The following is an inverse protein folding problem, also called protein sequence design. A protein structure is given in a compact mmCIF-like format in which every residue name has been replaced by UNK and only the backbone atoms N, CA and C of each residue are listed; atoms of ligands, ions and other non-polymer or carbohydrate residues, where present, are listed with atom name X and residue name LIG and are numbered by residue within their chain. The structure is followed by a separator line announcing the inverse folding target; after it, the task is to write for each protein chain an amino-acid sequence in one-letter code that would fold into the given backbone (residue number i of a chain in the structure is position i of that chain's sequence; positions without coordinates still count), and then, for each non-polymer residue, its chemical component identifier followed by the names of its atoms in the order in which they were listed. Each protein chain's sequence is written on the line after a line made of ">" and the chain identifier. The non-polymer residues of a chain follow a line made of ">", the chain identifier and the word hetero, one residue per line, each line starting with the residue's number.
data_IF_263461794465
#
_entry.id   IF_263461794465
#
_cell.length_a   1.000
_cell.length_b   1.000
_cell.length_c   1.000
_cell.angle_alpha   90.00
_cell.angle_beta   90.00
_cell.angle_gamma   90.00
#
_symmetry.space_group_name_H-M   'P 1'
#
loop_
_entity.id
_entity.type
_entity.pdbx_description
1 polymer ?
#
# COMPACT_ATOMS: atom_id res chain seq x y z
N UNK A 1 17.08 18.20 13.73
CA UNK A 1 15.32 17.98 13.34
C UNK A 1 15.35 16.68 14.32
N UNK A 2 13.81 16.55 14.77
CA UNK A 2 13.60 14.96 15.33
C UNK A 2 12.04 14.53 14.25
N UNK A 3 11.96 12.89 14.74
CA UNK A 3 10.77 12.64 13.93
C UNK A 3 9.88 12.03 15.10
N UNK A 4 8.87 12.21 15.17
CA UNK A 4 7.77 11.16 16.12
C UNK A 4 7.34 10.46 15.19
N UNK A 5 7.01 9.09 15.01
CA UNK A 5 6.20 8.06 14.20
C UNK A 5 5.46 7.51 14.83
N UNK A 6 4.36 7.42 14.88
CA UNK A 6 3.49 6.33 15.47
C UNK A 6 2.36 5.94 14.53
N UNK A 7 2.87 4.60 14.32
CA UNK A 7 2.11 3.22 14.01
C UNK A 7 1.32 2.47 14.26
N UNK A 8 0.11 2.17 13.95
CA UNK A 8 -0.88 1.74 14.62
C UNK A 8 -0.95 0.59 13.60
N UNK A 9 -1.31 -1.00 14.21
CA UNK A 9 -1.60 -1.87 14.07
C UNK A 9 -2.53 -2.33 13.72
N UNK A 10 -2.99 -1.36 12.76
CA UNK A 10 -4.64 -1.52 11.90
C UNK A 10 -4.79 -0.94 10.36
N UNK A 11 -5.20 -1.73 9.67
CA UNK A 11 -5.51 -0.97 8.18
C UNK A 11 -6.84 -1.65 7.69
N UNK A 12 -7.07 -1.62 6.34
CA UNK A 12 -7.93 -1.72 5.84
C UNK A 12 -8.77 -3.17 6.11
N UNK A 13 -7.61 -4.05 6.37
CA UNK A 13 -7.92 -5.41 6.52
C UNK A 13 -8.72 -5.82 7.99
N UNK A 14 -8.87 -4.68 8.67
CA UNK A 14 -9.28 -4.77 10.26
C UNK A 14 -10.79 -4.70 9.90
N UNK A 15 -11.20 -4.01 9.22
CA UNK A 15 -12.52 -3.41 9.17
C UNK A 15 -13.78 -4.90 9.07
N UNK A 16 -14.87 -4.41 9.02
CA UNK A 16 -16.43 -5.40 8.73
C UNK A 16 -16.32 -5.05 7.59
N UNK A 17 -16.84 -6.32 6.75
CA UNK A 17 -17.14 -6.34 5.60
C UNK A 17 -18.78 -5.07 4.84
N UNK A 18 -19.18 -5.11 6.13
CA UNK A 18 -20.59 -4.00 5.66
C UNK A 18 -19.93 -2.57 5.96
N UNK A 19 -19.07 -2.09 6.57
CA UNK A 19 -18.39 -0.82 7.09
C UNK A 19 -16.84 -0.77 6.84
N UNK A 20 -16.56 -1.04 5.27
CA UNK A 20 -15.50 -0.48 4.92
C UNK A 20 -14.90 0.86 4.54
N UNK A 21 -13.50 0.84 4.76
CA UNK A 21 -13.28 2.79 4.26
C UNK A 21 -12.80 3.07 6.29
N UNK A 22 -13.12 2.23 6.43
CA UNK A 22 -13.06 2.84 8.16
C UNK A 22 -11.93 3.53 8.98
N UNK A 23 -10.87 2.71 7.99
CA UNK A 23 -9.41 2.77 8.42
C UNK A 23 -8.96 4.30 7.78
N UNK A 24 -8.96 4.51 6.66
CA UNK A 24 -8.91 5.77 6.46
C UNK A 24 -9.58 6.91 6.77
N UNK A 25 -11.00 6.60 7.05
CA UNK A 25 -11.71 7.60 7.42
C UNK A 25 -11.14 8.07 9.04
N UNK A 26 -10.34 6.97 9.51
CA UNK A 26 -9.84 7.44 10.91
C UNK A 26 -8.25 7.99 10.35
N UNK A 27 -8.00 7.80 9.30
CA UNK A 27 -6.88 8.75 9.30
C UNK A 27 -7.08 10.35 8.91
N UNK A 28 -7.99 10.65 8.01
CA UNK A 28 -8.53 12.06 8.07
C UNK A 28 -9.26 12.38 9.84
N UNK A 29 -10.06 11.56 10.19
CA UNK A 29 -10.70 12.05 11.81
C UNK A 29 -9.24 12.35 12.22
N UNK A 30 -8.35 11.77 12.75
CA UNK A 30 -7.22 12.18 13.68
C UNK A 30 -6.47 13.50 13.37
N UNK A 31 -6.76 14.25 12.05
CA UNK A 31 -6.43 15.50 12.15
C UNK A 31 -7.54 16.78 12.10
N UNK A 32 -8.74 16.10 12.69
CA UNK A 32 -10.01 17.22 12.99
C UNK A 32 -9.96 17.59 14.27
N UNK A 33 -8.68 17.22 14.98
CA UNK A 33 -8.71 17.63 16.71
C UNK A 33 -8.97 17.13 17.73
N UNK A 34 -8.68 17.01 18.72
CA UNK A 34 -9.03 16.55 20.20
C UNK A 34 -9.73 17.41 20.79
N UNK A 35 -9.65 17.16 22.12
CA UNK A 35 -11.00 17.49 22.89
C UNK A 35 -10.02 18.72 23.59
N UNK A 36 -8.80 18.73 24.10
CA UNK A 36 -8.31 19.62 24.57
C UNK A 36 -7.20 20.66 23.64
N UNK A 37 -7.22 20.60 21.99
CA UNK A 37 -6.43 20.78 20.84
C UNK A 37 -7.44 20.92 19.86
N UNK A 38 -8.34 21.58 19.84
CA UNK A 38 -9.32 21.98 18.48
C UNK A 38 -8.87 22.27 17.07
N UNK A 39 -7.61 22.44 16.83
CA UNK A 39 -6.98 22.46 15.74
C UNK A 39 -5.47 22.01 15.83
N UNK A 40 -5.35 20.74 15.09
CA UNK A 40 -3.87 20.22 15.49
C UNK A 40 -2.33 20.50 14.72
N UNK A 41 -2.88 21.42 13.42
CA UNK A 41 -1.69 21.61 12.78
C UNK A 41 -1.37 23.09 12.99
N UNK A 42 -2.06 23.91 14.04
CA UNK A 42 -1.97 25.64 14.09
C UNK A 42 -0.73 25.43 15.10
N UNK A 43 -0.47 24.41 16.64
CA UNK A 43 0.85 24.70 17.41
C UNK A 43 1.79 24.08 16.49
N UNK A 44 1.75 22.97 15.84
CA UNK A 44 3.04 22.26 15.27
C UNK A 44 3.40 23.34 14.30
N UNK A 45 2.75 23.52 13.09
CA UNK A 45 3.16 25.16 12.72
C UNK A 45 3.94 26.23 13.52
N UNK A 46 3.23 26.74 14.52
CA UNK A 46 4.31 27.44 15.55
C UNK A 46 5.49 27.46 15.81
N UNK A 47 5.89 26.13 15.72
CA UNK A 47 7.40 25.52 16.31
C UNK A 47 8.02 24.89 14.70
N UNK A 48 7.31 25.19 14.02
CA UNK A 48 7.87 24.82 12.60
C UNK A 48 8.18 23.35 12.17
N UNK A 49 7.22 22.86 12.81
CA UNK A 49 6.86 21.61 12.86
C UNK A 49 5.61 20.88 11.38
N UNK A 50 6.05 19.96 10.92
CA UNK A 50 5.19 19.18 9.67
C UNK A 50 4.79 18.01 9.69
N UNK A 51 3.34 17.41 9.52
CA UNK A 51 2.65 16.19 9.86
C UNK A 51 2.36 15.71 8.62
N UNK A 52 2.33 14.47 8.32
CA UNK A 52 1.75 13.41 7.38
C UNK A 52 1.01 12.23 7.97
N UNK A 53 -0.04 11.70 7.51
CA UNK A 53 -0.46 10.39 7.48
C UNK A 53 -0.78 9.21 6.48
N UNK A 54 -0.83 7.95 6.21
CA UNK A 54 -0.84 7.01 5.49
C UNK A 54 -1.90 5.89 5.77
N UNK A 55 -2.36 5.50 5.19
CA UNK A 55 -3.37 4.13 5.63
C UNK A 55 -3.06 3.46 4.32
N UNK A 56 -2.48 1.77 4.70
CA UNK A 56 -2.55 0.71 4.17
C UNK A 56 -3.72 -0.39 4.09
N UNK A 57 -3.34 -1.61 3.14
CA UNK A 57 -4.60 -2.62 3.61
C UNK A 57 -3.71 -3.20 5.17
N UNK A 58 -3.02 -3.09 6.19
CA UNK A 58 -2.47 -3.68 6.77
C UNK A 58 -2.13 -2.40 8.17
N UNK A 59 -1.54 -1.69 8.19
CA UNK A 59 -1.16 -0.30 9.08
C UNK A 59 -1.61 0.56 8.66
N UNK A 60 -2.09 1.52 9.69
CA UNK A 60 -2.21 3.37 9.27
C UNK A 60 -0.88 3.76 10.24
N UNK A 61 0.00 5.02 9.60
CA UNK A 61 0.90 5.46 10.06
C UNK A 61 1.07 6.99 10.20
N UNK A 62 1.06 7.62 11.28
CA UNK A 62 1.45 8.80 11.39
C UNK A 62 2.90 9.43 11.83
N UNK A 63 3.21 10.73 11.29
CA UNK A 63 4.40 11.22 11.45
C UNK A 63 4.38 12.60 11.90
N UNK A 64 5.47 13.01 12.74
CA UNK A 64 5.68 14.57 12.44
C UNK A 64 7.35 14.61 12.57
N UNK A 65 7.63 15.55 11.98
CA UNK A 65 8.63 16.06 11.61
C UNK A 65 9.24 17.56 12.24
N UNK A 66 10.05 18.30 13.28
CA UNK A 66 10.01 19.30 13.90
C UNK A 66 11.62 19.56 14.50
N UNK A 67 11.89 20.85 14.67
CA UNK A 67 13.29 21.07 15.28
C UNK A 67 13.03 20.41 16.19
N UNK A 68 14.47 19.82 17.11
CA UNK A 68 14.29 18.58 17.91
C UNK A 68 14.20 19.55 19.06
N UNK A 69 14.77 20.89 19.65
CA UNK A 69 14.06 21.49 20.42
C UNK A 69 12.63 22.04 21.12
N UNK A 70 11.90 21.29 19.99
CA UNK A 70 10.17 21.39 20.00
C UNK A 70 9.69 20.01 19.91
N UNK A 71 10.52 19.33 20.36
CA UNK A 71 9.77 17.89 20.38
C UNK A 71 9.23 17.34 21.05
N UNK A 72 8.91 17.90 22.34
CA UNK A 72 7.54 18.00 23.65
C UNK A 72 6.22 18.32 22.90
N UNK A 73 6.16 19.09 21.63
CA UNK A 73 5.07 19.66 21.22
C UNK A 73 4.49 18.70 20.52
N UNK A 74 5.37 17.59 19.76
CA UNK A 74 4.91 16.47 19.02
C UNK A 74 4.14 15.26 20.11
N UNK A 75 4.97 15.16 21.42
CA UNK A 75 4.36 14.29 22.19
C UNK A 75 3.14 14.56 22.69
N UNK A 76 3.17 16.11 23.08
CA UNK A 76 1.61 17.02 23.64
C UNK A 76 0.87 16.44 22.37
N UNK A 77 0.72 16.82 21.12
CA UNK A 77 -0.29 16.73 20.48
C UNK A 77 -0.67 15.11 20.57
N UNK A 78 0.52 14.40 20.05
CA UNK A 78 0.31 12.91 19.67
C UNK A 78 -0.14 12.01 20.97
N UNK A 79 0.19 12.36 21.95
CA UNK A 79 -0.95 11.97 23.19
C UNK A 79 -2.31 12.22 23.37
N UNK A 80 -2.33 13.45 23.12
CA UNK A 80 -4.15 14.09 23.05
C UNK A 80 -4.76 13.43 22.14
N UNK A 81 -4.67 13.33 21.03
CA UNK A 81 -5.07 12.78 20.02
C UNK A 81 -5.65 11.30 19.90
N UNK A 82 -4.55 10.48 20.60
CA UNK A 82 -5.01 9.19 21.29
C UNK A 82 -5.65 8.71 22.40
N UNK A 83 -5.49 10.10 23.64
CA UNK A 83 -6.30 9.74 24.48
C UNK A 83 -7.96 10.22 24.10
N UNK A 84 -7.79 11.57 23.77
CA UNK A 84 -9.56 12.33 23.52
C UNK A 84 -9.77 12.98 22.48
N UNK A 85 -9.92 11.80 21.18
CA UNK A 85 -10.28 12.75 19.83
C UNK A 85 -11.52 13.22 20.27
N UNK A 86 -11.50 14.55 19.10
CA UNK A 86 -12.67 14.97 19.36
C UNK A 86 -14.09 13.97 18.37
N UNK A 87 -14.82 13.39 18.99
CA UNK A 87 -15.55 12.86 18.44
C UNK A 87 -17.33 13.87 18.46
N UNK A 88 -17.04 14.73 17.39
CA UNK A 88 -18.54 15.13 16.82
C UNK A 88 -19.36 14.58 15.87
N UNK A 89 -20.95 14.73 15.54
CA UNK A 89 -21.46 14.68 14.46
C UNK A 89 -20.81 15.56 13.58
N UNK A 90 -20.49 16.90 13.61
CA UNK A 90 -20.09 17.57 13.02
C UNK A 90 -18.60 17.40 11.90
N UNK A 91 -17.82 16.85 12.99
CA UNK A 91 -16.67 16.11 12.58
C UNK A 91 -16.17 15.01 12.06
N UNK A 92 -17.64 14.05 12.58
CA UNK A 92 -17.65 13.02 11.45
C UNK A 92 -18.30 13.37 9.95
N UNK A 93 -19.05 14.46 9.94
CA UNK A 93 -19.80 14.64 8.87
C UNK A 93 -18.85 15.05 7.87
N UNK A 94 -18.38 16.60 8.41
CA UNK A 94 -16.83 16.90 7.19
C UNK A 94 -16.05 16.22 6.70
N UNK A 95 -15.35 15.38 7.54
CA UNK A 95 -14.46 14.06 7.20
C UNK A 95 -15.18 13.18 6.07
N UNK A 96 -16.50 12.89 6.61
CA UNK A 96 -17.18 11.34 5.62
C UNK A 96 -17.07 12.48 4.10
N UNK A 97 -17.81 13.60 4.47
CA UNK A 97 -17.66 14.57 3.11
C UNK A 97 -16.41 14.71 2.08
N UNK A 98 -15.50 14.66 3.11
CA UNK A 98 -14.06 14.98 2.42
C UNK A 98 -13.55 12.98 1.34
N UNK A 99 -13.72 12.23 2.55
CA UNK A 99 -13.27 11.06 1.96
C UNK A 99 -14.58 10.38 0.63
N UNK A 100 -15.34 10.78 0.97
CA UNK A 100 -16.62 10.57 -0.40
C UNK A 100 -16.45 11.25 -1.44
N UNK A 101 -15.88 12.25 -1.50
CA UNK A 101 -15.48 13.57 -2.92
C UNK A 101 -13.89 12.71 -2.91
N UNK A 102 -13.22 12.06 -1.90
CA UNK A 102 -11.88 11.47 -2.45
C UNK A 102 -12.01 9.89 -3.45
N UNK A 103 -13.03 9.23 -2.90
CA UNK A 103 -13.47 8.22 -3.64
C UNK A 103 -13.97 8.58 -5.17
N UNK A 104 -14.68 9.67 -5.08
CA UNK A 104 -15.37 9.86 -6.53
C UNK A 104 -14.20 10.24 -7.47
N UNK A 105 -13.40 11.24 -6.83
CA UNK A 105 -12.43 11.72 -7.84
C UNK A 105 -11.09 10.65 -8.14
N UNK A 106 -10.84 9.76 -7.16
CA UNK A 106 -9.50 8.82 -7.45
C UNK A 106 -10.27 7.75 -7.91
N UNK A 107 -11.04 7.39 -7.87
CA UNK A 107 -11.83 6.13 -8.24
C UNK A 107 -12.78 5.79 -9.04
N UNK A 108 -14.08 6.95 -9.06
CA UNK A 108 -15.09 6.59 -10.14
C UNK A 108 -15.00 7.68 -11.29
N UNK A 109 -13.96 9.03 -11.08
CA UNK A 109 -14.00 10.41 -11.81
C UNK A 109 -12.62 10.03 -12.66
N UNK A 110 -11.87 9.31 -12.62
CA UNK A 110 -11.02 9.07 -13.05
C UNK A 110 -10.44 8.12 -14.18
N UNK A 111 -10.15 7.96 -15.55
CA UNK A 111 -9.52 7.19 -16.39
C UNK A 111 -8.67 5.93 -15.43
N UNK A 112 -9.14 4.71 -15.46
CA UNK A 112 -8.84 3.54 -14.73
C UNK A 112 -8.89 3.21 -12.77
N UNK A 113 -9.79 4.96 -12.79
CA UNK A 113 -9.76 4.85 -11.12
C UNK A 113 -10.15 3.67 -10.56
N UNK A 114 -11.10 2.80 -11.24
CA UNK A 114 -11.52 1.69 -10.15
C UNK A 114 -11.28 0.57 -10.41
N UNK A 115 -9.93 0.65 -11.14
CA UNK A 115 -8.86 -0.92 -11.13
C UNK A 115 -8.88 -1.79 -9.81
N UNK A 116 -8.45 -1.17 -8.89
CA UNK A 116 -8.78 -1.60 -7.24
C UNK A 116 -9.42 -2.20 -6.57
N UNK A 117 -11.25 -1.29 -7.08
CA UNK A 117 -12.07 -1.63 -6.69
C UNK A 117 -12.69 -2.92 -7.81
N UNK A 118 -11.93 -3.55 -8.86
CA UNK A 118 -11.96 -4.59 -9.37
C UNK A 118 -11.35 -5.58 -9.39
N UNK A 119 -9.81 -5.64 -9.75
CA UNK A 119 -9.03 -5.84 -9.74
C UNK A 119 -8.89 -7.23 -8.26
N UNK A 120 -9.22 -6.04 -7.02
CA UNK A 120 -8.78 -6.94 -5.94
C UNK A 120 -9.94 -8.21 -5.47
N UNK A 121 -11.06 -7.88 -5.73
CA UNK A 121 -12.27 -9.19 -5.37
C UNK A 121 -12.45 -10.28 -6.46
N UNK A 122 -11.62 -10.16 -7.67
CA UNK A 122 -10.89 -10.95 -8.23
C UNK A 122 -9.90 -11.98 -7.54
N UNK A 123 -8.90 -11.55 -7.10
CA UNK A 123 -8.16 -12.47 -6.50
C UNK A 123 -7.99 -12.66 -5.29
N UNK A 124 -8.94 -12.35 -4.41
CA UNK A 124 -9.09 -12.37 -3.35
C UNK A 124 -10.52 -12.80 -3.07
N UNK A 125 -10.94 -13.57 -2.78
CA UNK A 125 -12.27 -14.30 -2.28
C UNK A 125 -12.99 -14.15 -0.88
N UNK A 126 -11.75 -14.48 -0.10
CA UNK A 126 -12.41 -14.64 1.51
C UNK A 126 -11.39 -13.45 2.04
N UNK A 127 -10.21 -13.18 1.73
CA UNK A 127 -9.53 -12.65 2.72
C UNK A 127 -9.59 -11.15 2.63
N UNK A 128 -9.86 -9.80 3.45
CA UNK A 128 -10.53 -8.47 2.93
C UNK A 128 -9.73 -7.59 2.55
N UNK A 129 -8.45 -8.52 2.40
CA UNK A 129 -7.54 -7.47 0.88
C UNK A 129 -8.32 -7.48 -0.49
N UNK A 130 -9.53 -8.28 -0.61
CA UNK A 130 -10.68 -8.09 -1.75
C UNK A 130 -11.20 -6.19 -1.53
N UNK A 131 -10.99 -5.49 -0.62
CA UNK A 131 -11.21 -4.31 -0.74
C UNK A 131 -10.31 -3.49 -0.78
N UNK A 132 -10.15 -2.29 -1.36
CA UNK A 132 -9.16 -1.11 -1.45
C UNK A 132 -9.41 -0.23 0.23
N UNK A 133 -8.39 0.66 0.26
CA UNK A 133 -8.12 1.32 1.11
C UNK A 133 -9.12 2.16 1.65
N UNK A 134 -10.26 2.47 0.45
CA UNK A 134 -11.03 3.91 0.30
C UNK A 134 -12.30 3.14 0.59
N UNK A 135 -12.30 1.99 0.77
CA UNK A 135 -13.80 1.30 1.11
C UNK A 135 -14.03 0.06 -0.62
N UNK A 136 -15.06 -0.77 -0.21
CA UNK A 136 -15.48 -1.20 -0.90
C UNK A 136 -16.77 -0.29 -1.76
N UNK A 137 -17.86 0.40 -1.05
CA UNK A 137 -18.40 0.99 -1.45
C UNK A 137 -18.69 1.90 -0.82
N UNK A 138 -18.51 3.85 -1.66
CA UNK A 138 -19.17 4.97 -1.29
C UNK A 138 -20.01 4.79 0.19
N UNK A 139 -21.30 3.57 -0.45
CA UNK A 139 -22.40 3.77 1.20
C UNK A 139 -21.93 3.68 2.35
N UNK A 140 -20.99 2.49 2.65
CA UNK A 140 -20.32 2.62 3.87
C UNK A 140 -19.85 3.77 4.48
N UNK A 141 -19.12 4.28 4.17
CA UNK A 141 -18.59 5.91 4.19
C UNK A 141 -19.80 6.38 4.81
N UNK A 142 -20.51 7.06 3.68
CA UNK A 142 -22.17 7.71 3.73
C UNK A 142 -22.70 7.67 4.80
N UNK A 143 -23.05 6.03 5.18
CA UNK A 143 -23.94 5.46 6.43
C UNK A 143 -23.08 5.50 7.34
N UNK A 144 -21.61 5.83 8.08
CA UNK A 144 -21.05 5.65 9.09
C UNK A 144 -21.58 6.63 10.44
N UNK A 145 -22.33 6.39 11.29
CA UNK A 145 -22.09 6.48 12.59
C UNK A 145 -20.99 6.79 13.72
N UNK A 146 -21.32 7.58 14.53
CA UNK A 146 -20.64 8.53 15.49
C UNK A 146 -20.21 7.09 16.53
N UNK A 147 -21.25 6.38 16.44
CA UNK A 147 -20.99 5.20 17.68
C UNK A 147 -20.27 4.00 17.35
N UNK A 148 -20.15 3.93 15.61
CA UNK A 148 -19.30 3.00 15.15
C UNK A 148 -17.76 3.28 15.15
N UNK A 149 -17.68 4.89 14.84
CA UNK A 149 -16.49 5.46 15.05
C UNK A 149 -15.69 5.61 16.31
N UNK A 150 -16.59 5.74 17.58
CA UNK A 150 -15.95 5.62 18.88
C UNK A 150 -15.44 4.37 19.08
N UNK A 151 -16.57 3.07 18.86
CA UNK A 151 -16.18 1.44 18.77
C UNK A 151 -14.83 1.28 18.17
N UNK A 152 -14.44 1.66 16.55
CA UNK A 152 -13.55 1.70 16.08
C UNK A 152 -12.25 2.14 16.53
N UNK A 153 -12.13 3.36 16.97
CA UNK A 153 -11.75 4.10 18.12
C UNK A 153 -10.96 3.37 19.01
N UNK A 154 -11.43 2.89 20.05
CA UNK A 154 -11.79 2.33 21.22
C UNK A 154 -10.81 0.92 21.44
N UNK A 155 -11.21 0.42 20.39
CA UNK A 155 -10.49 -1.08 19.37
C UNK A 155 -9.08 -0.82 18.73
N UNK A 156 -8.86 0.09 18.14
CA UNK A 156 -7.23 0.22 17.60
C UNK A 156 -6.99 0.85 17.87
N UNK A 157 -7.30 2.19 18.31
CA UNK A 157 -6.51 3.64 19.13
C UNK A 157 -6.23 3.71 20.36
N UNK A 158 -5.08 2.59 20.52
CA UNK A 158 -4.73 2.48 21.65
C UNK A 158 -3.44 2.51 22.24
N UNK A 159 -2.45 3.05 22.86
CA UNK A 159 -0.82 2.38 23.36
C UNK A 159 -0.58 0.58 22.84
N UNK A 160 -1.31 -0.51 23.53
CA UNK A 160 -1.02 -1.57 23.14
C UNK A 160 -1.32 -2.15 21.62
N UNK A 161 -2.02 -1.07 20.92
CA UNK A 161 -1.84 -1.34 19.46
C UNK A 161 -1.27 -0.61 18.33
N UNK A 162 -0.21 0.16 18.98
CA UNK A 162 0.97 1.24 18.86
C UNK A 162 2.18 1.29 18.81
N UNK A 163 3.02 1.54 17.35
CA UNK A 163 4.49 1.27 17.98
C UNK A 163 4.96 2.82 17.88
N UNK A 164 5.61 3.65 18.70
CA UNK A 164 6.08 4.83 18.56
C UNK A 164 7.87 4.90 18.17
N UNK A 165 8.30 5.48 17.36
CA UNK A 165 9.89 5.40 16.81
C UNK A 165 9.95 6.86 17.02
N UNK A 166 11.11 7.16 17.92
CA UNK A 166 11.06 8.87 17.78
C UNK A 166 12.90 8.49 17.59
N UNK A 167 13.28 9.66 16.41
CA UNK A 167 14.56 10.01 16.00
C UNK A 167 15.14 10.52 15.96
N UNK A 168 16.38 11.16 15.82
CA UNK A 168 17.29 12.39 15.01
C UNK A 168 18.01 12.76 16.83
N UNK A 169 18.30 14.08 16.64
CA UNK A 169 18.50 14.76 17.70
C UNK A 169 18.81 15.09 18.67
N UNK A 170 18.41 13.78 19.36
CA UNK A 170 17.64 13.61 20.92
C UNK A 170 18.56 12.48 21.51
N UNK A 171 18.04 12.36 22.89
CA UNK A 171 18.30 11.43 23.71
C UNK A 171 17.48 10.50 24.30
N UNK A 172 17.95 9.51 24.28
CA UNK A 172 17.00 8.17 24.78
C UNK A 172 16.22 8.42 26.03
N UNK A 173 17.19 8.78 27.19
CA UNK A 173 16.85 9.15 28.47
C UNK A 173 15.89 10.09 28.55
N UNK A 174 16.09 11.24 27.75
CA UNK A 174 14.80 12.39 27.85
C UNK A 174 13.76 12.03 26.87
N UNK A 175 13.41 10.79 25.99
CA UNK A 175 13.07 10.63 24.83
C UNK A 175 11.65 9.41 26.01
N UNK A 176 12.39 9.36 26.83
CA UNK A 176 11.29 7.90 28.16
C UNK A 176 10.93 9.25 29.30
N UNK A 177 11.30 9.98 29.60
CA UNK A 177 10.85 11.20 30.51
C UNK A 177 9.76 12.08 29.72
N UNK A 178 9.92 12.11 28.47
CA UNK A 178 8.75 13.00 27.64
C UNK A 178 7.41 12.29 27.22
N UNK A 179 8.25 10.50 27.22
CA UNK A 179 6.71 9.03 26.76
C UNK A 179 6.01 8.87 28.51
N UNK A 180 6.99 9.20 29.19
CA UNK A 180 6.26 8.76 30.65
C UNK A 180 5.16 9.72 30.98
N UNK A 181 5.65 10.90 30.65
CA UNK A 181 4.95 12.26 30.99
C UNK A 181 3.82 11.99 29.82
N UNK A 182 3.77 12.00 28.46
CA UNK A 182 2.75 12.41 28.05
C UNK A 182 1.87 11.19 27.46
N UNK A 183 2.41 10.07 27.41
CA UNK A 183 1.60 8.67 27.02
C UNK A 183 1.36 7.80 28.22
N UNK A 184 1.64 7.84 29.63
CA UNK A 184 1.88 7.08 30.56
C UNK A 184 0.83 7.57 31.51
N UNK A 185 0.11 8.20 31.20
CA UNK A 185 -1.58 8.51 32.32
C UNK A 185 -2.64 8.16 31.07
N UNK A 186 -2.13 7.48 30.24
CA UNK A 186 -2.96 7.09 29.13
C UNK A 186 -3.49 5.43 28.82
N UNK A 187 -4.63 5.12 29.27
CA UNK A 187 -5.25 4.11 29.40
C UNK A 187 -4.38 2.64 28.02
N UNK A 188 -3.76 1.81 29.22
CA UNK A 188 -3.48 0.56 28.00
C UNK A 188 -4.27 0.39 27.08
N UNK A 189 -5.16 -0.36 26.97
CA UNK A 189 -6.37 -0.74 25.80
C UNK A 189 -6.17 -2.09 26.18
N UNK A 190 -7.43 -2.79 25.26
CA UNK A 190 -6.78 -4.10 24.94
C UNK A 190 -6.19 -4.52 24.34
N UNK A 191 -5.32 -5.53 23.53
CA UNK A 191 -4.67 -6.35 22.93
C UNK A 191 -5.48 -6.45 22.01
N UNK A 192 -5.22 -5.95 20.68
CA UNK A 192 -6.30 -6.02 19.42
C UNK A 192 -5.67 -7.61 19.26
N UNK A 193 -6.41 -8.70 19.02
CA UNK A 193 -5.98 -9.96 18.82
C UNK A 193 -7.07 -10.16 17.17
N UNK A 194 -6.18 -10.29 16.19
CA UNK A 194 -6.02 -10.51 15.15
C UNK A 194 -7.14 -12.03 14.30
N UNK A 195 -8.18 -12.05 13.73
CA UNK A 195 -8.62 -13.34 13.59
C UNK A 195 -9.44 -12.88 12.19
N UNK A 196 -8.15 -13.12 10.74
CA UNK A 196 -8.60 -13.09 9.51
C UNK A 196 -8.97 -14.20 8.85
N UNK A 197 -9.41 -14.36 7.94
CA UNK A 197 -9.96 -15.92 6.90
C UNK A 197 -8.61 -15.70 6.38
N UNK A 198 -7.97 -16.87 5.96
CA UNK A 198 -7.13 -17.03 5.23
C UNK A 198 -7.33 -17.34 4.00
N UNK A 199 -6.83 -16.14 2.42
CA UNK A 199 -7.23 -16.57 1.34
C UNK A 199 -6.77 -18.10 0.43
N UNK A 200 -7.84 -18.72 0.09
CA UNK A 200 -7.81 -19.67 -0.65
C UNK A 200 -6.85 -19.82 -1.61
N UNK A 201 -6.18 -20.30 -1.93
CA UNK A 201 -5.18 -21.11 -3.32
C UNK A 201 -6.32 -21.03 -4.39
N UNK A 202 -5.87 -19.83 -5.15
CA UNK A 202 -6.42 -20.07 -6.58
C UNK A 202 -6.44 -21.32 -7.50
N UNK A 203 -7.02 -21.64 -8.09
CA UNK A 203 -6.92 -22.94 -8.62
C UNK A 203 -7.88 -22.52 -10.71
N UNK A 204 -8.26 -21.31 -10.70
CA UNK A 204 -9.05 -21.17 -11.87
C UNK A 204 -8.41 -20.15 -12.73
N UNK A 205 -8.86 -19.60 -13.92
CA UNK A 205 -8.13 -18.20 -14.24
C UNK A 205 -9.55 -17.36 -14.43
N UNK A 206 -9.58 -16.39 -13.81
CA UNK A 206 -10.67 -15.45 -13.84
C UNK A 206 -10.67 -14.03 -15.10
N UNK A 207 -11.25 -14.11 -15.40
CA UNK A 207 -11.21 -12.80 -16.23
C UNK A 207 -12.38 -11.79 -16.64
N UNK A 208 -12.05 -10.32 -16.59
CA UNK A 208 -13.06 -9.08 -16.55
C UNK A 208 -12.93 -8.24 -17.66
N UNK A 209 -13.81 -8.10 -18.11
CA UNK A 209 -13.54 -6.62 -19.13
C UNK A 209 -14.72 -5.81 -19.03
N UNK A 210 -13.81 -4.81 -19.17
CA UNK A 210 -14.65 -3.49 -18.99
C UNK A 210 -14.39 -2.62 -20.10
N UNK A 211 -15.64 -2.01 -20.52
CA UNK A 211 -15.21 -0.90 -21.60
C UNK A 211 -15.94 0.26 -21.25
N UNK A 212 -15.20 1.48 -21.21
CA UNK A 212 -14.86 2.53 -20.28
C UNK A 212 -14.02 3.64 -20.94
N UNK A 213 -14.52 5.16 -20.65
CA UNK A 213 -14.25 6.00 -21.60
C UNK A 213 -12.80 6.47 -20.79
N UNK A 214 -11.77 5.40 -21.18
CA UNK A 214 -10.03 5.75 -21.02
C UNK A 214 -9.02 5.51 -22.38
N UNK A 215 -8.23 6.42 -22.18
CA UNK A 215 -7.92 7.18 -23.46
C UNK A 215 -6.86 5.80 -24.32
N UNK A 216 -6.47 4.88 -23.45
CA UNK A 216 -5.70 3.70 -24.33
C UNK A 216 -6.54 2.43 -23.48
N UNK A 217 -6.52 1.10 -24.46
CA UNK A 217 -6.91 0.04 -23.57
C UNK A 217 -5.30 -0.35 -22.70
N UNK A 218 -5.95 -0.96 -21.75
CA UNK A 218 -5.07 -1.34 -20.73
C UNK A 218 -5.06 -2.81 -20.43
N UNK A 219 -4.28 -3.49 -19.69
CA UNK A 219 -4.37 -5.14 -19.18
C UNK A 219 -3.36 -5.28 -18.14
N UNK A 220 -4.48 -5.85 -17.26
CA UNK A 220 -4.13 -6.20 -15.86
C UNK A 220 -3.57 -7.99 -15.43
N UNK A 221 -3.06 -8.51 -15.22
CA UNK A 221 -2.89 -9.67 -14.54
C UNK A 221 -2.57 -9.83 -13.59
N UNK A 222 -3.14 -10.16 -12.25
CA UNK A 222 -2.80 -10.55 -11.46
C UNK A 222 -3.16 -11.73 -10.77
N UNK A 223 -1.38 -11.98 -9.72
CA UNK A 223 -1.43 -13.30 -9.23
C UNK A 223 -1.29 -13.16 -8.17
N UNK A 224 -1.64 -14.49 -6.78
CA UNK A 224 -1.48 -14.54 -5.36
C UNK A 224 -0.20 -14.68 -5.62
N UNK A 225 0.59 -14.51 -4.70
CA UNK A 225 1.86 -13.91 -4.36
C UNK A 225 2.26 -14.43 -2.98
N UNK A 226 3.29 -14.59 -2.26
CA UNK A 226 3.46 -14.72 -1.00
C UNK A 226 3.36 -13.75 -0.18
N UNK A 227 2.84 -13.35 1.15
CA UNK A 227 2.97 -12.65 2.08
C UNK A 227 4.26 -11.89 2.70
N UNK A 228 4.88 -10.96 3.18
CA UNK A 228 5.65 -10.30 3.57
C UNK A 228 6.60 -11.08 4.70
N UNK A 229 6.13 -12.13 5.21
CA UNK A 229 6.81 -12.97 5.79
C UNK A 229 7.22 -14.43 5.39
N UNK A 230 6.17 -14.43 4.48
CA UNK A 230 6.43 -15.95 3.80
C UNK A 230 7.53 -15.95 2.84
N UNK A 231 7.92 -17.52 3.02
CA UNK A 231 9.12 -18.06 2.14
C UNK A 231 8.84 -17.33 1.00
N UNK A 232 9.62 -17.33 -0.22
CA UNK A 232 9.84 -16.50 -1.64
C UNK A 232 9.22 -15.29 -1.73
N UNK A 233 9.01 -14.45 -0.83
CA UNK A 233 8.80 -13.08 -0.77
C UNK A 233 9.95 -12.14 -1.71
N UNK A 234 11.19 -12.46 -1.22
CA UNK A 234 12.32 -11.38 -1.52
C UNK A 234 12.43 -12.02 -2.99
N UNK A 235 12.12 -13.89 -3.06
CA UNK A 235 12.56 -13.73 -4.80
C UNK A 235 11.45 -13.22 -5.76
N UNK A 236 10.40 -13.09 -5.17
CA UNK A 236 9.23 -12.63 -5.79
C UNK A 236 9.30 -10.90 -6.23
N UNK A 237 9.64 -10.36 -5.33
CA UNK A 237 9.77 -8.90 -5.04
C UNK A 237 10.67 -8.79 -6.21
N UNK A 238 11.99 -9.16 -6.48
CA UNK A 238 13.25 -9.72 -7.11
C UNK A 238 13.08 -9.78 -8.98
N UNK A 239 12.03 -10.99 -8.51
CA UNK A 239 11.33 -11.12 -9.91
C UNK A 239 10.58 -10.00 -10.82
N UNK A 240 9.80 -9.18 -10.09
CA UNK A 240 9.60 -7.29 -10.49
C UNK A 240 10.19 -7.01 -10.79
N UNK A 241 11.48 -6.41 -10.47
CA UNK A 241 13.00 -5.66 -10.57
C UNK A 241 13.05 -6.67 -12.04
N UNK A 242 13.38 -7.93 -12.01
CA UNK A 242 14.04 -8.79 -13.42
C UNK A 242 12.78 -8.12 -14.83
N UNK A 243 11.70 -8.12 -14.46
CA UNK A 243 10.35 -7.59 -15.66
C UNK A 243 10.40 -6.82 -15.79
N UNK A 244 10.09 -5.62 -14.68
CA UNK A 244 9.81 -4.58 -15.22
C UNK A 244 10.93 -3.20 -14.52
N UNK A 245 11.76 -3.17 -13.81
CA UNK A 245 12.38 -2.23 -12.97
C UNK A 245 13.52 -1.24 -13.72
N UNK A 246 13.43 -0.38 -14.88
CA UNK A 246 14.10 0.66 -15.84
C UNK A 246 14.26 -0.31 -16.89
N UNK A 247 14.87 0.43 -17.66
CA UNK A 247 15.24 1.06 -19.62
C UNK A 247 15.37 -0.38 -20.01
N UNK A 248 16.71 -1.38 -19.07
CA UNK A 248 16.99 -2.48 -19.52
C UNK A 248 16.21 -3.74 -18.72
N UNK A 249 15.03 -3.69 -18.24
CA UNK A 249 14.01 -4.53 -17.97
C UNK A 249 13.67 -5.26 -18.64
N UNK A 250 13.10 -7.12 -18.80
CA UNK A 250 12.72 -7.62 -19.57
C UNK A 250 11.80 -7.11 -20.68
N UNK A 251 10.20 -6.87 -19.72
CA UNK A 251 9.05 -6.44 -19.95
C UNK A 251 9.67 -4.87 -21.09
N UNK A 252 10.12 -4.25 -20.14
CA UNK A 252 10.37 -2.55 -21.18
C UNK A 252 11.28 -2.91 -22.58
N UNK A 253 12.16 -3.84 -22.57
CA UNK A 253 13.04 -3.89 -23.48
C UNK A 253 12.42 -5.11 -24.80
N UNK A 254 11.80 -5.78 -24.44
CA UNK A 254 11.24 -6.69 -25.06
C UNK A 254 9.79 -6.33 -26.13
N UNK A 255 8.70 -5.88 -24.81
CA UNK A 255 7.41 -5.68 -25.21
C UNK A 255 7.44 -4.02 -25.76
N UNK A 256 8.07 -3.08 -25.16
CA UNK A 256 8.27 -1.45 -25.88
C UNK A 256 8.66 -1.06 -26.57
N UNK A 257 10.33 -1.75 -26.45
CA UNK A 257 11.33 -0.82 -27.33
C UNK A 257 11.72 -1.86 -28.48
N UNK A 258 11.93 -3.23 -28.40
CA UNK A 258 12.29 -3.90 -29.51
C UNK A 258 10.74 -4.48 -30.23
N UNK A 259 9.60 -4.94 -29.73
CA UNK A 259 8.40 -5.21 -30.47
C UNK A 259 7.41 -4.04 -30.80
N UNK A 260 7.74 -3.04 -29.91
CA UNK A 260 6.41 -1.57 -29.73
C UNK A 260 5.16 -1.93 -29.82
N UNK A 261 5.00 -3.29 -29.20
CA UNK A 261 3.32 -3.73 -28.87
C UNK A 261 2.89 -2.61 -27.14
N UNK A 262 3.77 -2.27 -26.77
CA UNK A 262 3.20 -1.65 -25.47
C UNK A 262 3.72 -0.25 -25.20
N UNK A 263 2.52 0.83 -24.90
CA UNK A 263 3.41 2.09 -24.76
C UNK A 263 4.56 2.63 -23.01
N UNK A 264 3.91 1.49 -22.51
CA UNK A 264 4.02 1.34 -20.99
C UNK A 264 3.09 0.00 -20.67
N UNK A 265 4.66 -0.52 -19.10
CA UNK A 265 4.09 -2.14 -18.91
C UNK A 265 5.29 -2.11 -17.86
N UNK A 266 4.23 -2.50 -16.54
CA UNK A 266 4.73 -2.54 -15.06
C UNK A 266 4.89 -4.23 -14.24
N UNK A 267 5.62 -4.93 -13.97
CA UNK A 267 5.34 -5.44 -12.88
C UNK A 267 5.78 -5.24 -11.56
N UNK A 268 5.16 -5.76 -10.68
CA UNK A 268 5.66 -5.25 -9.52
C UNK A 268 4.54 -6.51 -8.38
N UNK A 269 5.19 -6.41 -6.89
CA UNK A 269 4.40 -7.31 -5.86
C UNK A 269 4.10 -5.82 -4.91
N UNK A 270 2.88 -6.39 -4.36
CA UNK A 270 2.39 -5.66 -3.14
C UNK A 270 2.85 -6.48 -2.11
N UNK A 271 3.20 -5.34 -1.23
CA UNK A 271 4.18 -5.57 0.23
C UNK A 271 3.09 -6.52 0.85
N UNK A 272 2.34 -6.58 0.78
CA UNK A 272 1.40 -7.24 2.06
C UNK A 272 1.41 -8.28 3.00
N UNK A 273 1.18 -8.35 4.08
CA UNK A 273 1.42 -8.92 5.37
C UNK A 273 1.19 -10.25 5.33
N UNK A 274 -0.34 -10.23 5.00
CA UNK A 274 -0.83 -11.57 4.07
C UNK A 274 -0.59 -12.29 2.62
N UNK A 275 -1.55 -12.96 2.26
CA UNK A 275 -0.92 -13.48 0.53
C UNK A 275 -1.39 -12.00 0.35
N UNK A 276 -0.76 -11.79 -0.51
CA UNK A 276 -0.13 -10.78 -1.39
C UNK A 276 -0.30 -10.89 -2.85
N UNK A 277 -0.25 -9.98 -3.66
CA UNK A 277 -0.82 -9.79 -5.36
C UNK A 277 0.67 -9.31 -5.94
N UNK A 278 0.84 -9.96 -7.22
CA UNK A 278 1.65 -9.84 -8.22
C UNK A 278 1.18 -9.38 -9.24
N UNK A 279 1.36 -8.69 -9.85
CA UNK A 279 0.72 -7.61 -10.81
C UNK A 279 1.81 -7.34 -12.13
N UNK A 280 1.31 -7.71 -13.35
CA UNK A 280 1.75 -7.29 -14.43
C UNK A 280 0.62 -6.23 -15.21
N UNK A 281 0.90 -5.19 -15.32
CA UNK A 281 0.05 -3.81 -15.97
C UNK A 281 0.55 -3.60 -17.00
N UNK A 282 -0.11 -3.37 -18.22
CA UNK A 282 0.11 -2.72 -19.70
C UNK A 282 -0.66 -2.50 -20.43
N UNK A 283 -0.10 -1.08 -21.09
CA UNK A 283 -1.08 -0.13 -21.97
C UNK A 283 -0.60 -0.62 -23.77
N UNK A 284 -1.66 -1.57 -24.44
CA UNK A 284 -1.08 -1.87 -25.71
C UNK A 284 -1.20 -0.67 -26.66
N UNK A 285 -0.23 -0.61 -27.48
CA UNK A 285 -0.89 0.29 -28.82
C UNK A 285 -1.63 0.55 -29.55
N UNK A 286 -2.71 1.43 -29.65
CA UNK A 286 -3.79 1.38 -30.66
C UNK A 286 -4.02 0.09 -31.57
N UNK A 287 -2.92 0.00 -32.16
CA UNK A 287 -2.80 -0.99 -33.63
C UNK A 287 -2.61 -2.42 -32.86
N UNK A 288 -2.40 -2.76 -31.75
CA UNK A 288 -2.41 -4.40 -31.21
C UNK A 288 -3.68 -4.65 -30.25
N UNK A 289 -4.07 -5.92 -30.74
CA UNK A 289 -5.44 -6.36 -30.50
C UNK A 289 -4.86 -6.95 -29.08
N UNK A 290 -6.16 -6.78 -27.79
CA UNK A 290 -5.76 -7.19 -26.90
C UNK A 290 -5.52 -8.61 -26.63
N UNK A 291 -5.58 -9.68 -27.40
CA UNK A 291 -5.32 -10.96 -27.54
C UNK A 291 -3.73 -11.48 -27.84
N UNK A 292 -3.29 -10.16 -28.83
CA UNK A 292 -2.02 -10.20 -29.17
C UNK A 292 -1.07 -9.69 -27.67
N UNK A 293 -1.78 -8.77 -26.98
CA UNK A 293 -1.04 -7.75 -25.85
C UNK A 293 -0.57 -9.39 -24.72
N UNK A 294 -1.58 -9.50 -24.14
CA UNK A 294 -1.89 -10.94 -23.30
C UNK A 294 -1.27 -11.88 -23.84
N UNK A 295 -0.65 -12.32 -25.01
CA UNK A 295 -0.01 -13.50 -25.49
C UNK A 295 1.41 -13.30 -25.14
N UNK A 296 1.65 -11.70 -25.44
CA UNK A 296 3.25 -11.23 -25.56
C UNK A 296 3.70 -11.03 -23.92
N UNK A 297 2.66 -10.71 -22.76
CA UNK A 297 3.31 -10.65 -21.55
C UNK A 297 3.34 -12.28 -20.83
N UNK A 298 2.43 -13.36 -21.61
CA UNK A 298 2.22 -14.80 -20.90
C UNK A 298 4.07 -15.31 -21.69
N UNK A 299 4.22 -14.73 -23.02
CA UNK A 299 5.48 -15.47 -23.32
C UNK A 299 6.41 -14.96 -22.23
N UNK A 300 6.80 -13.67 -21.65
CA UNK A 300 7.59 -13.08 -21.18
C UNK A 300 7.91 -13.78 -19.83
N UNK A 301 6.76 -14.12 -19.10
CA UNK A 301 6.69 -14.64 -17.75
C UNK A 301 7.11 -16.25 -18.04
N UNK A 302 6.71 -16.84 -19.50
CA UNK A 302 7.10 -18.28 -19.73
C UNK A 302 8.37 -18.75 -19.89
N UNK A 303 9.46 -17.64 -20.50
CA UNK A 303 10.71 -17.56 -20.50
C UNK A 303 11.30 -17.30 -19.17
N UNK A 304 10.73 -16.43 -18.54
CA UNK A 304 11.64 -16.69 -16.93
C UNK A 304 11.06 -18.06 -16.13
N UNK A 305 10.43 -19.02 -16.51
CA UNK A 305 10.01 -20.61 -16.04
C UNK A 305 10.89 -21.20 -16.31
N UNK A 306 11.31 -20.98 -17.79
CA UNK A 306 12.06 -22.05 -18.39
C UNK A 306 13.61 -22.05 -18.20
N UNK A 307 14.80 -20.69 -17.70
CA UNK A 307 15.47 -20.23 -17.67
C UNK A 307 16.13 -19.61 -16.07
N UNK A 308 17.14 -19.95 -15.89
CA UNK A 308 17.23 -19.12 -14.88
C UNK A 308 18.04 -17.52 -15.33
N UNK A 309 17.29 -16.84 -14.53
CA UNK A 309 18.29 -15.15 -14.58
C UNK A 309 19.71 -15.25 -14.66
N UNK A 310 20.59 -14.58 -15.51
CA UNK A 310 21.72 -14.45 -15.94
C UNK A 310 21.91 -13.63 -14.82
N UNK A 311 23.47 -14.08 -14.31
CA UNK A 311 24.62 -13.56 -13.69
C UNK A 311 24.19 -12.24 -13.16
N UNK A 312 24.83 -11.26 -14.26
CA UNK A 312 24.66 -9.80 -14.67
C UNK A 312 23.52 -9.38 -14.29
N UNK A 313 22.23 -9.97 -14.98
CA UNK A 313 21.20 -9.04 -14.70
C UNK A 313 20.84 -9.61 -13.30
N UNK A 314 21.14 -10.70 -12.28
CA UNK A 314 20.85 -10.94 -11.83
C UNK A 314 21.47 -9.73 -10.20
N UNK A 315 22.46 -9.55 -10.55
CA UNK A 315 23.74 -9.03 -10.20
C UNK A 315 23.09 -7.44 -10.08
N UNK A 316 23.24 -6.76 -11.52
CA UNK A 316 22.34 -5.71 -11.35
C UNK A 316 20.97 -5.51 -10.45
N UNK A 317 19.88 -6.01 -10.69
CA UNK A 317 18.54 -6.17 -9.60
C UNK A 317 18.96 -6.38 -8.29
N UNK A 318 20.06 -6.85 -7.85
CA UNK A 318 20.02 -7.10 -6.65
C UNK A 318 21.06 -5.62 -6.14
N UNK A 319 22.12 -5.16 -6.72
CA UNK A 319 22.64 -3.93 -6.40
C UNK A 319 21.81 -2.81 -6.66
N UNK A 320 20.60 -2.72 -7.14
CA UNK A 320 19.95 -1.75 -7.34
C UNK A 320 18.91 -1.60 -6.15
N UNK A 321 18.62 -3.05 -5.31
CA UNK A 321 17.92 -3.16 -4.48
C UNK A 321 18.59 -2.24 -3.05
N UNK A 322 19.74 -2.94 -3.18
CA UNK A 322 20.53 -2.67 -2.34
C UNK A 322 21.02 -1.15 -1.72
N UNK A 323 20.95 -0.60 -2.72
CA UNK A 323 21.04 0.78 -3.71
C UNK A 323 19.81 1.51 -2.74
N UNK A 324 18.87 1.23 -3.44
CA UNK A 324 17.51 2.20 -2.58
C UNK A 324 17.07 1.81 -1.12
N UNK A 325 17.74 0.44 -0.62
CA UNK A 325 17.38 0.17 0.27
C UNK A 325 18.87 1.01 1.15
N UNK A 326 19.42 1.27 1.26
CA UNK A 326 20.84 2.14 1.94
C UNK A 326 21.01 3.73 1.64
N UNK A 327 19.98 4.43 0.13
CA UNK A 327 19.28 5.91 0.17
C UNK A 327 18.20 6.42 1.24
N UNK A 328 17.13 4.99 1.38
CA UNK A 328 16.17 4.90 1.86
C UNK A 328 16.26 5.73 3.71
N UNK A 329 17.60 5.03 3.86
CA UNK A 329 18.11 5.21 5.36
C UNK A 329 18.46 6.36 5.92
N UNK A 330 19.23 7.20 4.80
CA UNK A 330 19.75 9.14 5.09
C UNK A 330 18.62 9.45 5.18
N UNK A 331 17.01 9.11 4.95
CA UNK A 331 16.09 10.19 5.28
C UNK A 331 15.80 9.50 6.60
N UNK A 332 15.81 10.46 7.96
CA UNK A 332 15.32 10.38 9.66
C UNK A 332 14.35 9.72 9.30
N UNK A 333 12.98 10.11 8.64
CA UNK A 333 11.45 10.02 8.70
C UNK A 333 11.39 8.32 8.40
N UNK A 334 12.52 7.85 6.91
CA UNK A 334 12.35 6.56 6.24
C UNK A 334 12.61 5.46 7.38
N UNK A 335 13.51 6.23 8.38
CA UNK A 335 14.49 5.18 9.12
C UNK A 335 13.11 5.09 10.10
N UNK A 336 12.77 6.09 10.66
CA UNK A 336 11.33 5.79 12.15
C UNK A 336 10.38 5.08 11.61
N UNK A 337 10.37 5.01 10.16
CA UNK A 337 8.54 4.40 9.70
C UNK A 337 9.44 2.95 9.20
N UNK A 338 10.16 2.72 8.98
CA UNK A 338 10.98 1.21 8.82
C UNK A 338 11.32 0.75 10.22
N UNK A 339 11.64 1.29 10.98
CA UNK A 339 12.01 1.02 12.15
C UNK A 339 10.66 -0.20 13.11
N UNK A 340 9.18 1.06 12.69
CA UNK A 340 8.40 0.96 13.21
C UNK A 340 7.38 -0.05 12.54
N UNK A 341 7.77 -0.14 11.27
CA UNK A 341 7.60 -1.44 10.13
C UNK A 341 8.37 -2.81 10.60
N UNK A 342 9.38 -2.93 11.02
CA UNK A 342 9.81 -4.19 11.35
C UNK A 342 9.92 -4.56 12.63
N UNK A 343 9.77 -3.47 13.70
CA UNK A 343 9.18 -4.25 15.24
C UNK A 343 8.08 -4.74 15.34
N UNK A 344 6.66 -3.97 14.29
CA UNK A 344 5.67 -4.77 13.87
C UNK A 344 5.14 -6.12 13.24
N UNK A 345 6.50 -6.51 12.20
CA UNK A 345 7.01 -7.74 12.15
C UNK A 345 7.69 -8.63 12.92
N UNK A 346 7.78 -7.98 14.15
CA UNK A 346 8.49 -8.72 15.49
C UNK A 346 9.70 -8.56 15.53
N UNK A 347 10.27 -7.81 15.30
CA UNK A 347 11.78 -7.29 15.51
C UNK A 347 12.38 -5.78 14.81
N UNK A 348 12.86 -5.06 15.16
CA UNK A 348 13.39 -4.12 14.68
C UNK A 348 14.53 -4.39 13.63
N UNK A 349 15.38 -5.05 14.62
CA UNK A 349 16.60 -5.77 14.10
C UNK A 349 16.55 -6.35 12.58
N UNK A 350 15.20 -6.68 12.33
CA UNK A 350 15.21 -7.35 11.01
C UNK A 350 15.33 -6.36 9.94
N UNK A 351 15.25 -4.99 10.34
CA UNK A 351 15.66 -3.84 9.48
C UNK A 351 17.09 -4.22 8.54
N UNK A 352 18.24 -4.32 9.65
CA UNK A 352 19.33 -4.77 9.88
C UNK A 352 20.12 -5.99 8.40
N UNK A 353 19.01 -6.77 8.34
CA UNK A 353 19.24 -7.83 7.80
C UNK A 353 18.70 -7.85 6.39
N UNK A 354 17.60 -6.81 6.29
CA UNK A 354 16.95 -6.68 4.65
C UNK A 354 17.71 -6.77 3.73
N UNK A 355 18.85 -6.12 3.16
CA UNK A 355 19.59 -5.86 2.45
C UNK A 355 19.93 -7.33 1.82
N UNK A 356 21.24 -8.24 3.14
CA UNK A 356 21.27 -9.46 2.98
C UNK A 356 20.31 -10.53 2.49
N UNK A 357 18.99 -10.34 2.68
CA UNK A 357 17.95 -11.10 2.60
C UNK A 357 17.55 -11.19 0.84
N UNK A 358 17.90 -10.03 0.62
CA UNK A 358 17.97 -9.57 -1.26
C UNK A 358 18.92 -10.74 -1.54
N UNK A 359 20.44 -10.08 -1.15
CA UNK A 359 21.35 -10.63 -1.43
C UNK A 359 21.80 -12.12 -1.79
N UNK A 360 21.15 -12.72 -1.06
CA UNK A 360 21.24 -14.24 -0.44
C UNK A 360 20.12 -15.05 -1.95
N UNK A 361 19.46 -14.21 -2.33
CA UNK A 361 18.26 -14.79 -3.44
C UNK A 361 18.85 -15.20 -4.51
N UNK A 362 18.82 -16.28 -5.02
CA UNK A 362 19.43 -17.31 -6.66
C UNK A 362 18.79 -16.74 -7.33
N UNK A 363 19.17 -17.25 -8.96
CA UNK A 363 18.62 -17.38 -9.87
C UNK A 363 17.55 -18.54 -9.87
N UNK A 364 17.86 -19.73 -9.57
CA UNK A 364 17.07 -21.06 -9.45
C UNK A 364 15.71 -20.36 -8.64
N UNK A 365 15.82 -19.66 -7.43
CA UNK A 365 14.71 -19.51 -6.60
C UNK A 365 14.00 -18.56 -7.05
N UNK A 366 14.42 -17.48 -7.94
CA UNK A 366 13.54 -16.67 -8.72
C UNK A 366 12.56 -17.64 -9.96
N UNK A 367 13.19 -18.48 -10.79
CA UNK A 367 12.61 -19.14 -11.61
C UNK A 367 11.48 -19.96 -11.15
N UNK A 368 11.75 -20.83 -9.57
CA UNK A 368 11.33 -21.73 -8.65
C UNK A 368 9.75 -21.02 -8.75
N UNK A 369 10.19 -19.70 -7.74
CA UNK A 369 8.70 -18.86 -7.47
C UNK A 369 7.97 -17.95 -9.02
N UNK A 370 8.93 -18.06 -10.16
CA UNK A 370 8.29 -17.67 -11.01
C UNK A 370 6.97 -18.82 -11.81
N UNK A 371 7.52 -20.20 -11.44
CA UNK A 371 6.89 -21.63 -12.11
C UNK A 371 6.23 -21.41 -10.94
N UNK A 372 6.08 -21.62 -9.61
CA UNK A 372 4.87 -21.18 -8.68
C UNK A 372 3.78 -20.17 -8.99
N UNK A 373 4.18 -18.89 -9.27
CA UNK A 373 3.24 -18.13 -9.27
C UNK A 373 2.49 -17.93 -10.96
N UNK A 374 3.27 -17.95 -11.29
CA UNK A 374 2.91 -17.33 -13.09
C UNK A 374 2.20 -18.71 -13.90
N UNK A 375 0.94 -19.45 -13.16
CA UNK A 375 0.26 -20.15 -13.62
C UNK A 375 -0.95 -19.77 -14.50
N UNK A 376 -1.55 -20.20 -15.15
CA UNK A 376 -2.89 -19.78 -15.61
C UNK A 376 -3.84 -19.93 -14.70
N UNK A 377 -4.28 -20.89 -13.91
CA UNK A 377 -5.01 -21.01 -12.87
C UNK A 377 -5.12 -20.35 -11.68
N UNK A 378 -3.91 -19.55 -11.31
CA UNK A 378 -3.82 -18.91 -10.39
C UNK A 378 -3.64 -17.12 -11.23
N UNK A 379 -4.00 -17.22 -12.36
CA UNK A 379 -4.25 -15.61 -12.88
C UNK A 379 -5.65 -14.74 -12.90
N UNK A 380 -5.65 -13.69 -12.41
CA UNK A 380 -7.18 -12.99 -12.59
C UNK A 380 -6.69 -11.78 -13.84
N UNK A 381 -7.08 -11.84 -14.73
CA UNK A 381 -7.10 -10.95 -15.70
C UNK A 381 -8.46 -9.81 -15.93
N UNK A 382 -7.91 -8.17 -15.93
CA UNK A 382 -8.73 -7.35 -15.80
C UNK A 382 -8.26 -6.76 -17.58
N UNK A 383 -9.46 -6.39 -17.67
CA UNK A 383 -8.98 -5.14 -19.20
C UNK A 383 -10.25 -3.92 -19.35
N UNK A 384 -9.29 -3.27 -19.68
CA UNK A 384 -10.35 -2.23 -19.89
C UNK A 384 -9.57 -1.56 -21.52
N UNK A 385 -11.25 -1.68 -22.26
CA UNK A 385 -11.15 -1.27 -23.08
C UNK A 385 -12.16 -0.14 -23.35
N UNK A 386 -11.00 1.32 -24.35
CA UNK A 386 -11.12 2.00 -24.66
C UNK A 386 -12.25 2.29 -25.45
N UNK A 387 -13.73 3.01 -24.65
CA UNK A 387 -14.42 3.46 -26.11
C UNK A 387 -14.16 4.02 -27.24
N UNK A 388 -14.33 3.48 -27.91
CA UNK A 388 -14.26 3.55 -29.73
C UNK A 388 -15.02 5.34 -29.67
N UNK A 389 -14.70 6.49 -29.70
CA UNK A 389 -15.57 7.35 -29.89
C UNK A 389 -15.88 7.37 -31.66
N UNK A 390 -17.25 7.24 -30.91
CA UNK A 390 -17.97 7.42 -32.23
C UNK A 390 -18.31 8.95 -32.77
N UNK A 391 -17.49 9.76 -32.77
CA UNK A 391 -17.11 10.86 -33.69
C UNK A 391 -16.07 10.69 -34.67
N UNK A 392 -16.71 10.01 -35.84
CA UNK A 392 -15.98 10.85 -37.07
C UNK A 392 -17.02 10.42 -38.42
N UNK A 393 -18.40 10.13 -37.83
CA UNK A 393 -19.18 10.24 -39.31
C UNK A 393 -20.18 11.55 -38.95
N UNK A 394 -18.88 12.56 -39.44
CA UNK A 394 -19.81 13.83 -39.66
C UNK A 394 -18.97 13.77 -41.03
N UNK A 395 -20.21 14.02 -41.81
CA UNK A 395 -20.76 14.79 -43.17
C UNK A 395 -18.99 14.97 -44.35
N UNK A 396 -19.40 13.82 -45.24
CA UNK A 396 -18.93 14.25 -47.06
C UNK A 396 -20.82 13.86 -47.37
N UNK A 397 -21.42 15.35 -47.27
CA UNK A 397 -22.37 15.86 -48.09
C UNK A 397 -21.74 16.77 -49.45
#
# INVERSE_FOLDING_TARGET
>A
MAVVNILYDVGARDEDESQTGFAHLFEHLMFGGSVNIPTYDEPLQRVGGENNAFTSNDITNYYVTLPAVNLETAFWLESDRMLSLAFSEKSLEVQRNVVMEEFKQRYLNQPYGDVWLRLRPMVYKQHPYRWATIGKELSHIENAHIDDVKAFFKKHYNPQNAIMVVGGDVKAEDIKVLAEKWFGPIPAGEKYVRNLPQEPEQHEERHESVTAKVPLNDVYIAFQAPGRMEDGYYAVDLMGDVLSRGNSSRLYRSLVKDQQLFSEIHAYMTGSFDTGMFVVEGKPLETVSIEQAEAAIWQQLELLKQADVPADELTKVKNKTESTLMFSEMSLLDKAMNLAYYELLGDAELLNSEADNYLKITAAQIREQANRIFRKDNSSTLIYLAEQNAAEEIETE
#
